data_IF_792611044983
#
_entry.id   IF_792611044983
#
_cell.length_a   1.000
_cell.length_b   1.000
_cell.length_c   1.000
_cell.angle_alpha   90.00
_cell.angle_beta   90.00
_cell.angle_gamma   90.00
#
_symmetry.space_group_name_H-M   'P 1'
#
loop_
_entity.id
_entity.type
_entity.pdbx_description
1 polymer ?
#
# COMPACT_ATOMS: atom_id res chain seq x y z
N UNK A 1 -19.13 11.87 -11.69
CA UNK A 1 -17.37 12.25 -11.88
C UNK A 1 -17.27 14.00 -11.69
N UNK A 2 -16.27 14.20 -10.83
CA UNK A 2 -15.98 15.04 -10.07
C UNK A 2 -14.71 15.75 -11.04
N UNK A 3 -14.42 15.14 -12.28
CA UNK A 3 -13.08 15.67 -13.25
C UNK A 3 -13.49 16.95 -13.60
N UNK A 4 -14.51 17.47 -14.20
CA UNK A 4 -15.57 18.48 -14.39
C UNK A 4 -15.61 20.00 -14.09
N UNK A 5 -15.30 19.94 -12.53
CA UNK A 5 -15.11 21.08 -11.35
C UNK A 5 -14.14 21.45 -11.37
N UNK A 6 -14.02 22.89 -11.28
CA UNK A 6 -13.26 23.66 -10.93
C UNK A 6 -13.10 23.92 -9.46
N UNK A 7 -12.05 23.01 -8.78
CA UNK A 7 -12.02 23.09 -7.64
C UNK A 7 -10.76 24.18 -7.19
N UNK A 8 -11.17 24.90 -6.77
CA UNK A 8 -10.39 26.44 -6.09
C UNK A 8 -9.32 25.28 -5.12
N UNK A 9 -8.24 24.53 -5.13
CA UNK A 9 -7.02 23.61 -4.49
C UNK A 9 -5.97 25.03 -4.02
N UNK A 10 -5.46 25.77 -2.92
CA UNK A 10 -4.42 26.19 -2.41
C UNK A 10 -3.05 25.93 -3.83
N UNK A 11 -1.93 26.80 -4.03
CA UNK A 11 -1.01 26.57 -4.54
C UNK A 11 -0.40 25.42 -3.69
N UNK A 12 -0.63 25.37 -2.45
CA UNK A 12 0.28 24.13 -1.20
C UNK A 12 -0.13 22.64 -1.28
N UNK A 13 -1.54 22.95 -1.72
CA UNK A 13 -2.15 21.40 -1.74
C UNK A 13 -1.76 20.96 -3.65
N UNK A 14 -1.44 21.81 -4.07
CA UNK A 14 -1.19 21.51 -5.68
C UNK A 14 0.38 20.67 -5.34
N UNK A 15 1.33 21.73 -4.51
CA UNK A 15 2.61 21.29 -4.71
C UNK A 15 2.48 19.83 -4.14
N UNK A 16 1.92 19.59 -2.91
CA UNK A 16 1.89 18.63 -2.41
C UNK A 16 1.56 17.30 -3.16
N UNK A 17 0.34 17.30 -4.01
CA UNK A 17 -0.14 16.61 -4.82
C UNK A 17 0.93 15.90 -6.04
N UNK A 18 2.00 17.34 -6.71
CA UNK A 18 2.72 17.31 -7.22
C UNK A 18 4.18 16.63 -7.05
N UNK A 19 4.42 16.59 -5.56
CA UNK A 19 5.25 15.87 -4.95
C UNK A 19 5.33 14.52 -4.86
N UNK A 20 4.08 14.28 -4.53
CA UNK A 20 3.78 12.70 -4.11
C UNK A 20 3.14 12.36 -5.25
N UNK A 21 3.13 12.53 -6.58
CA UNK A 21 3.03 12.01 -7.96
C UNK A 21 4.51 11.92 -8.34
N UNK A 22 5.86 12.41 -7.82
CA UNK A 22 7.03 12.44 -8.52
C UNK A 22 7.40 11.27 -7.82
N UNK A 23 7.07 10.85 -6.36
CA UNK A 23 7.62 9.90 -5.33
C UNK A 23 7.15 8.94 -5.22
N UNK A 24 5.96 8.85 -5.81
CA UNK A 24 4.84 7.62 -5.84
C UNK A 24 4.24 6.78 -6.81
N UNK A 25 4.20 8.11 -7.89
CA UNK A 25 3.78 7.97 -8.90
C UNK A 25 1.99 8.26 -9.30
N UNK A 26 1.62 8.17 -10.32
CA UNK A 26 0.47 8.30 -10.23
C UNK A 26 -0.66 7.79 -9.49
N UNK A 27 -1.55 8.25 -8.70
CA UNK A 27 -2.69 7.75 -7.80
C UNK A 27 -3.08 6.48 -8.68
N UNK A 28 -3.69 6.86 -9.88
CA UNK A 28 -4.49 6.22 -10.85
C UNK A 28 -3.56 4.63 -11.16
N UNK A 29 -2.43 4.75 -11.58
CA UNK A 29 -1.48 3.94 -11.70
C UNK A 29 -1.68 2.84 -10.89
N UNK A 30 -1.04 3.43 -9.76
CA UNK A 30 -0.60 2.57 -8.10
C UNK A 30 -2.36 2.22 -8.13
N UNK A 31 -3.25 2.58 -8.01
CA UNK A 31 -4.62 2.06 -7.86
C UNK A 31 -4.57 0.89 -8.85
N UNK A 32 -4.07 0.94 -10.11
CA UNK A 32 -4.57 -0.65 -11.35
C UNK A 32 -3.50 -1.28 -10.58
N UNK A 33 -2.28 -1.56 -10.65
CA UNK A 33 -1.30 -2.44 -9.58
C UNK A 33 -1.68 -2.36 -9.07
N UNK A 34 -2.01 -1.74 -7.41
CA UNK A 34 -2.82 -2.47 -6.54
C UNK A 34 -4.02 -3.31 -6.33
N UNK A 35 -5.03 -3.50 -7.28
CA UNK A 35 -6.35 -3.99 -7.75
C UNK A 35 -5.90 -5.01 -7.92
N UNK A 36 -4.88 -5.26 -9.20
CA UNK A 36 -4.17 -6.34 -10.07
C UNK A 36 -4.05 -7.59 -8.87
N UNK A 37 -2.75 -6.65 -8.19
CA UNK A 37 -1.82 -7.72 -7.09
C UNK A 37 -2.77 -8.06 -6.20
N UNK A 38 -3.67 -7.49 -5.61
CA UNK A 38 -4.77 -7.86 -4.23
C UNK A 38 -6.05 -8.95 -5.07
N UNK A 39 -6.03 -9.01 -6.51
CA UNK A 39 -6.84 -10.00 -6.96
C UNK A 39 -6.08 -10.97 -7.36
N UNK A 40 -4.96 -11.39 -7.55
CA UNK A 40 -3.59 -12.20 -7.57
C UNK A 40 -3.62 -12.69 -6.26
N UNK A 41 -3.59 -12.48 -5.41
CA UNK A 41 -3.30 -12.41 -4.39
C UNK A 41 -4.75 -13.08 -3.39
N UNK A 42 -5.75 -12.57 -3.74
CA UNK A 42 -7.20 -13.46 -3.69
C UNK A 42 -7.31 -14.95 -4.08
N UNK A 43 -6.34 -15.34 -4.94
CA UNK A 43 -6.57 -16.46 -5.53
C UNK A 43 -5.90 -17.77 -4.86
N UNK A 44 -4.80 -17.11 -3.92
CA UNK A 44 -4.41 -17.94 -3.11
C UNK A 44 -5.43 -18.94 -2.43
N UNK A 45 -4.39 -20.37 -2.25
CA UNK A 45 -5.44 -21.25 -1.53
C UNK A 45 -6.41 -21.13 0.32
N UNK A 46 -5.39 -20.12 0.98
CA UNK A 46 -5.61 -19.86 1.89
C UNK A 46 -5.97 -18.28 2.42
N UNK A 47 -6.32 -17.61 1.07
CA UNK A 47 -6.04 -16.52 1.73
C UNK A 47 -7.27 -15.77 2.33
N UNK A 48 -8.56 -16.74 2.10
CA UNK A 48 -9.86 -16.42 2.77
C UNK A 48 -9.83 -16.82 4.50
N UNK A 49 -8.80 -17.89 4.83
CA UNK A 49 -8.79 -18.25 6.20
C UNK A 49 -7.53 -17.74 7.27
N UNK A 50 -6.90 -16.74 5.94
CA UNK A 50 -5.72 -16.29 6.64
C UNK A 50 -6.54 -15.10 7.93
N UNK A 51 -5.84 -15.18 9.26
CA UNK A 51 -5.86 -14.31 10.05
C UNK A 51 -6.02 -12.63 9.48
N UNK A 52 -7.04 -11.65 9.68
CA UNK A 52 -6.85 -10.59 9.42
C UNK A 52 -6.25 -9.81 9.49
N UNK A 53 -5.38 -9.66 10.61
CA UNK A 53 -4.00 -8.79 10.24
C UNK A 53 -3.30 -9.37 9.61
N UNK A 54 -2.80 -10.18 9.29
CA UNK A 54 -1.85 -11.03 8.20
C UNK A 54 -2.70 -10.19 6.51
N UNK A 55 -3.74 -10.59 6.24
CA UNK A 55 -4.27 -10.00 5.15
C UNK A 55 -4.64 -8.24 4.80
N UNK A 56 -4.39 -7.40 6.30
CA UNK A 56 -4.53 -5.73 5.96
C UNK A 56 -2.90 -6.02 5.63
N UNK A 57 -1.94 -6.56 6.47
CA UNK A 57 -0.28 -6.28 6.10
C UNK A 57 -0.33 -6.77 4.65
N UNK A 58 -0.76 -7.58 4.36
CA UNK A 58 -0.51 -7.95 2.91
C UNK A 58 -0.84 -6.90 2.49
N UNK A 59 -1.98 -6.39 2.01
CA UNK A 59 -2.55 -5.56 1.29
C UNK A 59 -2.42 -3.82 1.56
N UNK A 60 -1.34 -3.91 2.54
CA UNK A 60 -0.73 -2.74 2.90
C UNK A 60 0.96 -2.62 2.23
N UNK A 61 1.09 -3.66 2.52
CA UNK A 61 2.11 -4.26 1.44
C UNK A 61 2.57 -4.00 -0.06
N UNK A 62 0.87 -4.07 -0.57
CA UNK A 62 0.61 -4.13 -2.02
C UNK A 62 0.88 -2.49 -2.18
N UNK A 63 0.30 -1.67 -1.78
CA UNK A 63 0.26 -0.25 -1.74
C UNK A 63 1.31 0.25 -2.21
N UNK A 64 2.62 -0.73 -1.00
CA UNK A 64 4.20 0.43 -1.66
C UNK A 64 4.56 -0.71 -2.46
N UNK A 65 4.40 -1.57 -2.88
CA UNK A 65 4.82 -2.18 -4.18
C UNK A 65 4.63 -1.70 -5.24
N UNK A 66 3.24 -1.11 -5.26
CA UNK A 66 2.63 -0.33 -6.09
C UNK A 66 3.58 1.04 -6.85
N UNK A 67 3.59 1.94 -5.31
CA UNK A 67 4.38 3.02 -5.51
C UNK A 67 6.02 2.70 -5.56
N UNK A 68 6.42 1.33 -5.26
CA UNK A 68 7.89 1.33 -5.78
C UNK A 68 7.72 1.30 -7.33
N UNK A 69 7.31 0.69 -7.74
CA UNK A 69 7.32 0.13 -9.14
C UNK A 69 6.87 1.70 -10.20
N UNK A 70 5.95 2.10 -9.41
CA UNK A 70 5.09 3.14 -10.28
C UNK A 70 6.07 4.82 -10.16
N UNK A 71 6.92 5.01 -8.71
CA UNK A 71 7.03 5.82 -8.64
C UNK A 71 8.79 5.89 -8.38
N UNK A 72 9.26 6.54 -7.16
CA UNK A 72 10.92 6.43 -7.52
C UNK A 72 11.10 5.27 -6.97
N UNK A 73 11.77 3.93 -7.50
CA UNK A 73 11.90 3.26 -6.28
C UNK A 73 12.95 3.12 -5.46
N UNK A 74 13.37 4.67 -5.29
CA UNK A 74 14.77 4.35 -4.41
C UNK A 74 13.96 5.38 -3.42
N UNK A 75 13.14 5.62 -3.48
CA UNK A 75 12.41 6.00 -1.97
C UNK A 75 12.39 5.13 -0.62
N UNK A 76 13.09 5.22 0.28
CA UNK A 76 13.72 4.26 1.50
C UNK A 76 12.20 4.12 2.08
N UNK A 77 11.46 4.65 2.26
CA UNK A 77 10.11 4.54 3.12
C UNK A 77 9.31 3.88 2.53
N UNK A 78 8.97 3.84 1.47
CA UNK A 78 8.57 2.04 0.84
C UNK A 78 9.23 0.85 1.79
N UNK A 79 10.45 1.03 1.40
CA UNK A 79 10.94 -0.34 1.88
C UNK A 79 10.71 -0.34 3.24
N UNK A 80 11.03 0.58 3.97
CA UNK A 80 10.84 0.65 5.76
C UNK A 80 9.63 0.02 5.86
N UNK A 81 8.68 0.68 5.52
CA UNK A 81 7.10 0.23 5.46
C UNK A 81 6.82 -1.31 5.64
N UNK A 82 7.37 -1.42 4.04
CA UNK A 82 7.06 -3.06 3.95
C UNK A 82 8.10 -3.90 5.08
N UNK A 83 8.62 -3.63 5.38
CA UNK A 83 9.84 -4.08 6.81
C UNK A 83 8.89 -4.03 8.48
N UNK A 84 7.93 -2.59 8.44
CA UNK A 84 7.01 -2.41 9.44
C UNK A 84 5.94 -3.71 9.76
N UNK A 85 5.71 -3.81 8.18
CA UNK A 85 3.94 -4.00 8.25
C UNK A 85 4.22 -6.19 8.10
N UNK A 86 5.27 -6.16 7.90
CA UNK A 86 6.26 -7.43 8.51
C UNK A 86 6.68 -7.79 10.09
N UNK A 87 6.99 -6.97 10.44
CA UNK A 87 6.61 -7.03 11.58
C UNK A 87 6.06 -7.23 12.55
N UNK A 88 5.02 -6.29 12.49
CA UNK A 88 3.89 -6.64 13.14
C UNK A 88 2.98 -7.89 12.41
N UNK A 89 3.12 -8.42 11.96
CA UNK A 89 2.85 -9.92 11.35
C UNK A 89 3.67 -10.72 12.58
N UNK A 90 4.59 -10.52 12.30
CA UNK A 90 5.33 -11.54 13.21
C UNK A 90 5.12 -11.19 14.53
N UNK A 91 5.20 -10.61 14.73
CA UNK A 91 4.70 -10.12 16.42
C UNK A 91 3.37 -10.70 16.72
N UNK A 92 2.53 -10.61 15.88
CA UNK A 92 0.94 -11.52 15.43
C UNK A 92 1.00 -12.57 15.99
N UNK A 93 1.93 -13.75 15.29
CA UNK A 93 2.45 -14.90 15.17
C UNK A 93 2.65 -15.43 15.95
N UNK A 94 4.07 -14.80 17.02
CA UNK A 94 4.53 -14.94 18.22
C UNK A 94 3.38 -15.28 19.66
N UNK A 95 2.66 -14.33 19.55
CA UNK A 95 1.20 -13.72 20.11
C UNK A 95 0.33 -15.33 20.25
N UNK A 96 0.22 -15.90 19.36
CA UNK A 96 -0.51 -16.94 19.43
C UNK A 96 0.31 -18.23 20.06
N UNK A 97 1.70 -18.45 19.81
CA UNK A 97 2.80 -19.08 20.73
C UNK A 97 3.17 -18.84 21.69
N UNK A 98 2.69 -18.30 22.66
CA UNK A 98 3.12 -17.76 23.54
C UNK A 98 2.15 -18.48 24.65
N UNK A 99 2.52 -18.71 25.80
CA UNK A 99 1.89 -19.04 27.06
C UNK A 99 1.24 -18.03 27.90
N UNK A 100 0.19 -17.90 28.40
CA UNK A 100 -0.01 -16.98 28.96
C UNK A 100 -0.19 -17.29 30.21
#
# INVERSE_FOLDING_TARGET
QLHKQNYNLSPMIEEVLNQRQATYGSFTKNAEVSQMLKYFMAQGTNYKQMPVPHREALEMIVHKIARIVNGDPNYIDNWVDIIGYSQLVIEEIKSYEEPN
#
